data_IF_379432032501
#
_entry.id   IF_379432032501
#
_cell.length_a   1.000
_cell.length_b   1.000
_cell.length_c   1.000
_cell.angle_alpha   90.00
_cell.angle_beta   90.00
_cell.angle_gamma   90.00
#
_symmetry.space_group_name_H-M   'P 1'
#
loop_
_entity.id
_entity.type
_entity.pdbx_description
1 polymer ?
#
# COMPACT_ATOMS: atom_id res chain seq x y z
N UNK A 1 3.20 8.83 -14.51
CA UNK A 1 1.89 7.62 -14.73
C UNK A 1 0.43 7.43 -14.24
N UNK A 2 -0.47 7.22 -15.01
CA UNK A 2 -1.80 7.30 -13.51
C UNK A 2 -1.90 5.26 -13.17
N UNK A 3 -3.00 5.42 -12.43
CA UNK A 3 -2.45 3.72 -11.69
C UNK A 3 -3.20 3.16 -12.60
N UNK A 4 -4.23 3.72 -13.70
CA UNK A 4 -4.90 2.39 -14.96
C UNK A 4 -3.54 1.82 -15.25
N UNK A 5 -2.56 3.43 -15.95
CA UNK A 5 -1.63 2.78 -17.34
C UNK A 5 -0.85 2.11 -16.00
N UNK A 6 -0.48 2.17 -14.87
CA UNK A 6 0.37 1.02 -13.87
C UNK A 6 -0.50 0.12 -14.01
N UNK A 7 -1.62 -0.37 -13.64
CA UNK A 7 -2.05 -1.70 -13.81
C UNK A 7 -2.12 -2.83 -14.86
N UNK A 8 -1.67 -1.97 -16.18
CA UNK A 8 -1.63 -2.60 -17.09
C UNK A 8 0.03 -3.03 -17.03
N UNK A 9 0.60 -2.29 -16.61
CA UNK A 9 2.60 -2.84 -16.54
C UNK A 9 2.20 -4.68 -16.46
N UNK A 10 2.83 -5.19 -17.46
CA UNK A 10 3.45 -6.64 -16.85
C UNK A 10 4.72 -6.74 -15.46
N UNK A 11 4.25 -7.73 -14.59
CA UNK A 11 5.36 -7.57 -13.92
C UNK A 11 6.32 -8.23 -14.66
N UNK A 12 7.83 -8.79 -13.65
CA UNK A 12 8.63 -9.32 -13.42
C UNK A 12 9.93 -8.73 -15.03
N UNK A 13 9.10 -7.51 -15.75
CA UNK A 13 10.21 -7.06 -16.63
C UNK A 13 11.36 -6.53 -15.89
N UNK A 14 11.44 -6.31 -15.32
CA UNK A 14 12.77 -5.62 -14.30
C UNK A 14 13.57 -7.17 -13.75
N UNK A 15 14.81 -7.15 -13.75
CA UNK A 15 15.40 -8.33 -13.39
C UNK A 15 16.15 -7.74 -11.54
N UNK A 16 15.74 -8.22 -11.25
CA UNK A 16 15.75 -8.19 -9.15
C UNK A 16 16.52 -9.65 -8.92
N UNK A 17 17.28 -9.34 -7.99
CA UNK A 17 18.00 -10.65 -7.40
C UNK A 17 17.21 -11.30 -6.23
N UNK A 18 15.95 -11.30 -5.96
CA UNK A 18 15.31 -11.56 -5.38
C UNK A 18 15.88 -12.49 -3.86
N UNK A 19 16.58 -13.33 -4.10
CA UNK A 19 17.41 -14.07 -3.26
C UNK A 19 18.22 -13.11 -2.37
N UNK A 20 18.75 -11.97 -2.25
CA UNK A 20 19.72 -11.05 -2.15
C UNK A 20 18.70 -10.30 -1.08
N UNK A 21 17.50 -9.79 -1.55
CA UNK A 21 16.92 -8.91 -1.32
C UNK A 21 15.73 -10.08 0.39
N UNK A 22 15.58 -10.88 -0.24
CA UNK A 22 14.94 -12.17 0.63
C UNK A 22 16.10 -12.30 1.92
N UNK A 23 17.71 -12.25 1.78
CA UNK A 23 18.11 -12.71 2.37
C UNK A 23 18.84 -11.63 3.92
N UNK A 24 18.65 -10.43 2.97
CA UNK A 24 18.20 -9.24 3.67
C UNK A 24 17.68 -9.18 4.57
N UNK A 25 16.31 -9.55 3.94
CA UNK A 25 14.93 -9.15 5.33
C UNK A 25 14.93 -10.20 6.14
N UNK A 26 15.70 -11.68 5.62
CA UNK A 26 15.18 -12.66 6.52
C UNK A 26 13.88 -13.11 6.61
N UNK A 27 12.90 -13.16 5.24
CA UNK A 27 12.40 -13.72 5.21
C UNK A 27 11.62 -13.78 3.36
N UNK A 28 10.59 -14.72 2.82
CA UNK A 28 10.59 -15.07 1.59
C UNK A 28 9.12 -13.92 1.47
N UNK A 29 9.95 -13.29 -0.26
CA UNK A 29 8.42 -12.17 -0.61
C UNK A 29 7.84 -12.97 -1.05
N UNK A 30 5.95 -12.49 -1.13
CA UNK A 30 5.37 -12.92 -1.30
C UNK A 30 5.18 -12.04 -2.94
N UNK A 31 4.13 -13.11 -3.91
CA UNK A 31 4.19 -12.93 -5.66
C UNK A 31 3.65 -11.35 -5.86
N UNK A 32 2.86 -11.02 -4.71
CA UNK A 32 2.00 -9.61 -4.94
C UNK A 32 3.27 -8.63 -4.78
N UNK A 33 3.96 -8.76 -3.40
CA UNK A 33 5.24 -7.71 -3.29
C UNK A 33 6.07 -7.76 -4.73
N UNK A 34 6.19 -8.89 -5.17
CA UNK A 34 7.76 -8.86 -6.31
C UNK A 34 6.66 -8.18 -7.75
N UNK A 35 5.36 -8.30 -7.59
CA UNK A 35 4.77 -7.92 -8.71
C UNK A 35 4.39 -6.37 -8.81
N UNK A 36 4.52 -5.98 -7.69
CA UNK A 36 4.34 -4.55 -7.50
C UNK A 36 5.66 -3.90 -7.64
N UNK A 37 6.61 -4.14 -7.13
CA UNK A 37 7.86 -4.01 -7.33
C UNK A 37 8.99 -3.75 -8.85
N UNK A 38 8.24 -4.93 -9.40
CA UNK A 38 8.98 -5.50 -10.50
C UNK A 38 8.46 -4.24 -11.59
N UNK A 39 7.11 -3.43 -11.60
CA UNK A 39 7.04 -2.11 -12.31
C UNK A 39 7.51 -0.90 -12.24
N UNK A 40 8.16 -0.49 -13.03
CA UNK A 40 8.93 0.62 -13.11
C UNK A 40 7.92 1.79 -13.98
N UNK A 41 7.85 2.84 -12.60
CA UNK A 41 6.51 4.12 -12.93
C UNK A 41 6.80 5.40 -12.69
N UNK A 42 8.12 6.13 -12.47
CA UNK A 42 8.83 7.00 -12.07
C UNK A 42 9.09 7.41 -10.63
N UNK A 43 8.66 6.55 -9.45
CA UNK A 43 9.13 7.12 -8.21
C UNK A 43 7.66 7.20 -7.60
N UNK A 44 6.92 7.93 -8.02
CA UNK A 44 5.21 7.50 -7.62
C UNK A 44 4.31 7.75 -8.13
N UNK A 45 3.18 7.98 -7.87
CA UNK A 45 2.08 7.86 -8.81
C UNK A 45 1.00 8.58 -8.00
N UNK A 46 0.42 9.56 -8.47
CA UNK A 46 -0.65 10.64 -7.54
C UNK A 46 -1.66 10.18 -8.23
N UNK A 47 -3.37 10.51 -7.76
CA UNK A 47 -3.95 10.45 -8.30
C UNK A 47 -5.72 10.89 -6.98
N UNK A 48 -6.34 11.12 -7.39
CA UNK A 48 -7.98 11.30 -7.10
C UNK A 48 -8.68 10.39 -7.19
N UNK A 49 -9.12 9.44 -6.13
CA UNK A 49 -10.25 8.88 -6.35
C UNK A 49 -11.46 9.04 -5.71
N UNK A 50 -12.52 8.74 -5.79
CA UNK A 50 -13.86 8.63 -5.23
C UNK A 50 -13.72 7.54 -4.08
N UNK A 51 -13.64 7.94 -2.78
CA UNK A 51 -13.52 7.00 -1.87
C UNK A 51 -14.83 6.73 -1.28
N UNK A 52 -15.25 5.26 -1.00
CA UNK A 52 -15.90 4.69 0.34
C UNK A 52 -15.61 4.00 0.63
N UNK A 53 -16.35 3.81 2.27
CA UNK A 53 -15.56 3.37 3.32
C UNK A 53 -16.09 1.43 2.39
N UNK A 54 -17.05 1.49 2.18
CA UNK A 54 -17.70 0.14 1.66
C UNK A 54 -17.05 -0.49 0.32
N UNK A 55 -16.83 0.28 -0.32
CA UNK A 55 -16.58 -0.35 -1.72
C UNK A 55 -14.44 -0.26 -1.74
N UNK A 56 -14.15 -0.18 -0.79
CA UNK A 56 -12.89 0.53 -0.76
C UNK A 56 -12.17 -0.56 0.39
N UNK A 57 -12.71 -0.85 1.62
CA UNK A 57 -12.16 -1.26 2.76
C UNK A 57 -13.26 -3.13 2.94
N UNK A 58 -12.56 -3.79 3.29
CA UNK A 58 -13.15 -5.05 3.70
C UNK A 58 -13.35 -4.83 5.43
N UNK A 59 -14.03 -5.64 6.07
CA UNK A 59 -14.86 -5.21 7.08
C UNK A 59 -14.04 -6.33 8.25
N UNK A 60 -13.15 -6.21 8.89
CA UNK A 60 -12.49 -7.50 9.71
C UNK A 60 -13.36 -7.66 10.60
N UNK A 61 -14.47 -7.63 11.01
CA UNK A 61 -14.97 -7.81 12.23
C UNK A 61 -14.76 -7.12 13.77
N UNK A 62 -13.43 -6.46 13.59
CA UNK A 62 -13.06 -5.53 14.52
C UNK A 62 -14.17 -4.05 14.36
N UNK A 63 -14.80 -4.02 15.04
CA UNK A 63 -16.11 -3.00 15.13
C UNK A 63 -15.62 -1.28 15.58
N UNK A 64 -14.34 -1.31 16.59
CA UNK A 64 -13.45 -0.20 16.61
C UNK A 64 -12.94 0.80 15.21
N UNK A 65 -12.88 -0.55 14.24
CA UNK A 65 -12.01 0.41 13.17
C UNK A 65 -12.58 -0.22 11.97
N UNK A 66 -13.89 -0.95 11.61
CA UNK A 66 -14.80 -1.33 10.49
C UNK A 66 -15.43 0.06 10.03
N UNK A 67 -15.44 1.00 11.25
CA UNK A 67 -15.96 2.28 10.62
C UNK A 67 -15.20 3.89 10.79
N UNK A 68 -13.75 3.27 11.07
CA UNK A 68 -12.80 4.41 11.16
C UNK A 68 -13.13 5.40 10.34
N UNK A 69 -12.87 5.17 8.83
CA UNK A 69 -12.98 5.92 7.99
C UNK A 69 -14.23 7.19 8.12
N UNK A 70 -15.61 6.23 8.06
CA UNK A 70 -16.87 6.88 8.57
C UNK A 70 -17.09 7.84 9.46
N UNK A 71 -16.52 7.14 10.70
CA UNK A 71 -16.73 8.00 11.77
C UNK A 71 -16.26 9.15 11.61
N UNK A 72 -14.98 9.01 10.76
CA UNK A 72 -14.15 10.56 10.61
C UNK A 72 -14.81 11.14 9.16
N UNK A 73 -15.95 11.06 8.81
CA UNK A 73 -16.53 11.68 7.80
C UNK A 73 -15.42 11.25 6.82
N UNK A 74 -14.92 10.29 6.23
CA UNK A 74 -13.30 10.96 5.30
C UNK A 74 -13.72 10.46 3.71
N UNK A 75 -15.08 10.02 3.52
CA UNK A 75 -15.89 10.06 2.01
C UNK A 75 -15.62 11.07 1.00
N UNK A 76 -15.66 10.92 -0.18
CA UNK A 76 -15.57 12.06 -1.48
C UNK A 76 -14.01 11.29 -2.25
N UNK A 77 -13.56 12.83 -2.52
CA UNK A 77 -12.83 12.93 -3.31
C UNK A 77 -11.32 13.05 -2.59
N UNK A 78 -10.50 11.86 -2.58
CA UNK A 78 -9.08 11.26 -1.84
C UNK A 78 -8.25 11.14 -2.93
N UNK A 79 -7.09 11.72 -2.12
CA UNK A 79 -5.93 11.94 -3.28
C UNK A 79 -4.84 10.32 -2.63
N UNK A 80 -4.80 9.31 -3.47
CA UNK A 80 -3.81 8.33 -3.20
C UNK A 80 -2.57 8.24 -3.97
N UNK A 81 -1.55 8.24 -2.79
CA UNK A 81 -0.29 7.99 -3.47
C UNK A 81 0.23 6.80 -3.61
N UNK A 82 1.41 6.54 -4.68
CA UNK A 82 1.97 5.15 -4.41
C UNK A 82 3.44 5.67 -5.10
N UNK A 83 4.23 4.98 -3.70
CA UNK A 83 5.59 4.96 -4.19
C UNK A 83 5.90 3.89 -4.89
N UNK A 84 6.36 4.07 -5.90
CA UNK A 84 6.65 3.42 -7.16
C UNK A 84 8.45 2.60 -7.51
N UNK A 85 8.75 1.75 -7.75
CA UNK A 85 10.51 2.20 -8.52
C UNK A 85 10.33 3.09 -9.22
N UNK A 86 11.65 4.08 -9.40
CA UNK A 86 12.10 4.80 -10.41
C UNK A 86 12.41 4.18 -11.64
N UNK A 87 13.80 3.43 -11.14
CA UNK A 87 14.11 2.61 -12.00
C UNK A 87 15.15 1.50 -11.74
N UNK A 88 15.48 0.93 -12.60
CA UNK A 88 16.20 -0.61 -12.02
C UNK A 88 17.56 -0.09 -10.86
N UNK A 89 18.19 1.10 -10.92
CA UNK A 89 19.17 1.20 -10.54
C UNK A 89 18.86 1.19 -8.57
N UNK A 90 19.40 0.47 -8.06
CA UNK A 90 18.99 -0.03 -6.43
C UNK A 90 17.62 0.10 -5.99
N UNK A 91 17.40 -0.84 -7.06
CA UNK A 91 15.63 -1.32 -6.65
C UNK A 91 15.47 -2.54 -5.80
N UNK A 92 16.77 -3.04 -5.49
CA UNK A 92 16.42 -4.06 -3.93
C UNK A 92 16.90 -2.89 -3.21
N UNK A 93 17.95 -1.81 -2.84
CA UNK A 93 17.50 -1.30 -1.66
C UNK A 93 16.27 -0.54 -1.39
N UNK A 94 15.46 -0.27 -2.77
CA UNK A 94 14.35 0.88 -2.75
C UNK A 94 13.19 -0.49 -2.02
N UNK A 95 13.39 -1.96 -2.09
CA UNK A 95 12.35 -2.53 -1.65
C UNK A 95 12.84 -2.81 -0.47
N UNK A 96 13.63 -3.39 -0.03
CA UNK A 96 14.13 -3.21 1.39
C UNK A 96 13.78 -1.96 2.24
N UNK A 97 13.85 -0.94 1.92
CA UNK A 97 13.12 0.48 2.70
C UNK A 97 12.13 0.17 2.46
N UNK A 98 11.06 -0.45 1.74
CA UNK A 98 9.68 -0.33 2.15
C UNK A 98 9.02 -1.06 3.06
N UNK A 99 10.16 -2.38 3.42
CA UNK A 99 9.85 -2.99 4.89
C UNK A 99 10.51 -2.42 5.69
N UNK A 100 11.13 -1.27 5.88
CA UNK A 100 11.97 -0.91 6.90
C UNK A 100 12.14 0.86 7.25
N UNK A 101 11.40 1.31 6.30
CA UNK A 101 11.41 3.10 6.58
C UNK A 101 10.36 3.21 6.42
N UNK A 102 9.45 3.28 7.65
CA UNK A 102 8.01 4.31 7.55
C UNK A 102 7.86 5.73 7.89
N UNK A 103 6.92 6.82 8.01
CA UNK A 103 6.89 7.60 8.50
C UNK A 103 6.88 7.03 10.39
N UNK A 104 7.88 7.89 11.14
CA UNK A 104 8.31 7.65 12.50
C UNK A 104 9.61 6.88 12.47
N UNK A 105 9.78 6.25 11.58
CA UNK A 105 11.01 5.35 11.39
C UNK A 105 10.73 3.42 12.50
N UNK A 106 9.53 3.44 12.27
CA UNK A 106 8.97 2.06 12.48
C UNK A 106 8.85 1.29 11.15
N UNK A 107 9.33 -0.11 11.57
CA UNK A 107 8.86 -1.36 10.73
C UNK A 107 7.66 -2.17 11.46
N UNK A 108 6.81 -2.53 10.97
CA UNK A 108 5.51 -3.24 11.69
C UNK A 108 5.57 -5.01 10.83
N UNK A 109 7.20 -5.76 10.81
CA UNK A 109 7.27 -6.67 10.26
C UNK A 109 7.36 -6.81 9.17
N UNK A 110 6.86 -8.04 8.21
CA UNK A 110 6.51 -8.27 7.09
C UNK A 110 5.87 -7.35 6.51
N UNK A 111 5.22 -6.15 6.41
CA UNK A 111 4.36 -5.76 6.04
C UNK A 111 5.95 -4.46 4.91
N UNK A 112 4.99 -4.32 3.41
CA UNK A 112 5.70 -3.84 2.41
C UNK A 112 5.39 -1.78 2.64
N UNK A 113 5.17 -0.62 3.05
CA UNK A 113 5.00 0.26 2.42
C UNK A 113 4.59 0.91 1.28
N UNK A 114 3.14 0.91 0.54
CA UNK A 114 2.87 0.80 -0.93
C UNK A 114 2.76 2.64 -1.55
N UNK A 115 2.17 3.21 -0.10
CA UNK A 115 1.61 4.86 -0.56
C UNK A 115 1.10 5.08 0.60
N UNK A 116 -0.13 5.68 0.57
CA UNK A 116 -0.64 6.03 1.18
C UNK A 116 -2.16 6.84 0.46
N UNK A 117 -3.16 7.10 1.73
CA UNK A 117 -4.08 8.37 1.23
C UNK A 117 -4.57 9.01 2.32
N UNK A 118 -4.37 10.05 0.98
CA UNK A 118 -4.74 11.96 2.55
C UNK A 118 -5.70 12.11 2.19
N UNK A 119 -6.14 11.37 3.55
CA UNK A 119 -7.55 11.90 4.03
C UNK A 119 -7.70 13.24 4.92
N UNK A 120 -8.79 13.70 5.73
CA UNK A 120 -8.67 14.77 5.82
C UNK A 120 -8.78 14.68 7.61
N UNK A 121 -8.21 13.47 7.70
CA UNK A 121 -7.86 13.20 9.45
C UNK A 121 -6.39 12.80 9.62
N UNK A 122 -5.63 13.16 7.83
CA UNK A 122 -4.37 13.11 8.24
C UNK A 122 -4.15 11.70 6.70
N UNK A 123 -2.60 10.95 7.30
CA UNK A 123 -1.90 10.12 5.99
C UNK A 123 -2.68 8.95 6.74
N UNK A 124 -3.26 7.77 5.65
CA UNK A 124 -3.43 6.73 6.07
C UNK A 124 -2.74 5.52 5.68
N UNK A 125 -1.61 4.98 6.13
CA UNK A 125 -0.74 4.00 4.80
C UNK A 125 -1.01 3.25 4.48
N UNK A 126 -0.69 2.88 3.10
CA UNK A 126 -1.21 1.30 1.96
C UNK A 126 -0.25 0.32 2.42
N UNK A 127 -0.59 -0.42 2.54
CA UNK A 127 0.22 -1.60 3.62
C UNK A 127 0.22 -2.80 2.17
N UNK A 128 1.36 -3.65 1.98
CA UNK A 128 0.81 -4.75 1.48
C UNK A 128 2.04 -5.98 2.36
N UNK A 129 0.82 -6.84 3.31
CA UNK A 129 1.52 -7.86 4.16
C UNK A 129 2.11 -9.27 3.46
N UNK A 130 3.00 -9.37 3.43
CA UNK A 130 4.17 -10.11 2.71
C UNK A 130 3.39 -11.88 3.29
N UNK A 131 3.05 -11.81 4.17
CA UNK A 131 2.34 -13.16 5.03
C UNK A 131 1.25 -13.34 4.47
N UNK A 132 -0.02 -12.87 4.01
CA UNK A 132 -0.70 -12.43 3.64
C UNK A 132 -1.18 -12.77 2.47
N UNK A 133 -0.23 -11.78 1.49
CA UNK A 133 -0.90 -10.85 0.16
C UNK A 133 -1.88 -9.83 0.16
N UNK A 134 -2.02 -9.77 1.29
CA UNK A 134 -3.34 -8.68 1.34
C UNK A 134 -2.83 -7.41 1.14
N UNK A 135 -3.95 -6.69 0.73
CA UNK A 135 -3.28 -5.10 0.90
C UNK A 135 -4.55 -4.24 2.37
N UNK A 136 -3.39 -3.46 3.25
CA UNK A 136 -3.80 -3.18 4.12
C UNK A 136 -3.94 -1.81 4.16
N UNK A 137 -5.05 -0.92 5.05
CA UNK A 137 -4.69 0.34 5.51
C UNK A 137 -4.65 0.47 7.09
N UNK A 138 -3.91 1.51 7.45
CA UNK A 138 -3.42 1.75 8.64
C UNK A 138 -3.31 3.58 8.94
N UNK A 139 -3.75 3.75 9.84
CA UNK A 139 -3.78 5.62 10.60
C UNK A 139 -2.64 5.42 12.10
N UNK A 140 -1.58 5.89 11.55
CA UNK A 140 -0.63 5.72 12.89
C UNK A 140 -1.05 7.34 13.21
N UNK A 141 -0.95 7.85 12.69
CA UNK A 141 -1.22 9.36 13.24
C UNK A 141 -2.18 9.33 14.80
N UNK A 142 -2.91 8.28 14.99
CA UNK A 142 -3.56 8.21 16.00
C UNK A 142 -3.90 6.87 16.99
N UNK A 143 -2.49 6.29 16.68
CA UNK A 143 -2.28 5.01 17.29
C UNK A 143 -1.00 5.01 18.42
N UNK A 144 -0.55 3.85 18.42
CA UNK A 144 0.44 3.34 19.03
C UNK A 144 1.73 3.33 18.15
N UNK A 145 2.48 4.04 18.07
CA UNK A 145 3.59 3.53 16.77
C UNK A 145 4.04 2.46 16.93
N UNK A 146 4.30 1.90 18.05
CA UNK A 146 5.24 0.59 17.71
C UNK A 146 4.22 -1.07 17.43
N UNK A 147 3.03 -1.11 17.61
CA UNK A 147 2.55 -2.11 17.90
C UNK A 147 1.51 -1.70 16.68
N UNK A 148 1.68 -2.60 15.66
CA UNK A 148 0.42 -2.93 14.76
C UNK A 148 -1.18 -2.69 15.26
N UNK A 149 -1.39 -3.92 16.20
CA UNK A 149 -2.70 -3.83 16.24
C UNK A 149 -3.42 -2.97 16.67
N UNK A 150 -2.84 -2.07 17.54
CA UNK A 150 -2.82 -1.22 18.76
C UNK A 150 -3.84 0.21 17.38
N UNK A 151 -3.16 0.27 16.48
CA UNK A 151 -3.34 1.51 15.43
C UNK A 151 -4.39 0.90 14.42
N UNK A 152 -5.48 2.26 14.25
CA UNK A 152 -6.68 1.89 13.29
C UNK A 152 -6.24 1.44 12.16
N UNK A 153 -6.88 0.45 12.06
CA UNK A 153 -6.36 -0.95 10.25
C UNK A 153 -7.64 -1.78 10.15
N UNK A 154 -6.88 -1.94 8.60
CA UNK A 154 -7.97 -2.94 8.20
C UNK A 154 -7.49 -3.26 7.19
N UNK A 155 -8.26 -4.38 6.05
CA UNK A 155 -7.80 -4.72 4.87
C UNK A 155 -8.42 -3.73 3.73
N UNK A 156 -7.94 -3.77 2.68
CA UNK A 156 -8.60 -2.85 1.62
C UNK A 156 -8.84 -4.03 0.76
N UNK A 157 -7.80 -4.81 0.43
CA UNK A 157 -8.26 -6.20 -1.16
C UNK A 157 -7.31 -7.43 -0.52
N UNK A 158 -7.92 -8.51 -1.29
CA UNK A 158 -6.84 -9.51 -0.98
C UNK A 158 -6.22 -9.84 -1.72
N UNK A 159 -5.55 -8.99 -2.39
CA UNK A 159 -4.60 -8.88 -3.78
C UNK A 159 -4.16 -7.84 -4.03
N UNK A 160 -2.73 -7.72 -4.24
CA UNK A 160 -2.68 -6.56 -5.21
C UNK A 160 -3.54 -5.79 -6.27
N UNK A 161 -3.63 -7.16 -7.56
CA UNK A 161 -4.32 -6.44 -8.55
C UNK A 161 -5.66 -6.48 -8.14
N UNK A 162 -6.57 -6.91 -6.94
CA UNK A 162 -7.84 -6.49 -6.85
C UNK A 162 -8.12 -5.25 -5.99
N UNK A 163 -6.86 -4.31 -5.64
CA UNK A 163 -6.35 -2.92 -4.96
C UNK A 163 -6.43 -1.92 -5.91
N UNK A 164 -5.59 -2.73 -6.80
CA UNK A 164 -5.33 -1.57 -8.64
C UNK A 164 -6.35 -1.35 -9.14
N UNK A 165 -7.73 -2.77 -9.67
CA UNK A 165 -9.06 -2.17 -10.07
C UNK A 165 -9.29 -1.65 -9.47
N UNK A 166 -9.81 -1.44 -7.82
CA UNK A 166 -10.40 -1.10 -7.11
C UNK A 166 -10.26 0.74 -7.67
N UNK A 167 -8.80 1.09 -7.57
CA UNK A 167 -8.17 2.31 -7.73
C UNK A 167 -8.72 2.66 -9.21
N UNK A 168 -7.86 1.82 -9.98
CA UNK A 168 -8.93 2.17 -11.53
C UNK A 168 -10.58 3.16 -11.76
N UNK A 169 -11.15 1.77 -11.09
CA UNK A 169 -12.69 1.97 -11.16
C UNK A 169 -12.98 3.12 -10.52
N UNK A 170 -12.67 3.39 -9.45
CA UNK A 170 -13.25 4.72 -8.90
C UNK A 170 -12.29 5.94 -9.16
N UNK A 171 -11.01 6.25 -10.09
CA UNK A 171 -10.83 7.17 -10.40
C UNK A 171 -11.66 7.77 -10.97
N UNK A 172 -11.63 9.78 -10.45
CA UNK A 172 -12.40 10.57 -10.79
C UNK A 172 -10.99 11.52 -12.55
N UNK A 173 -11.94 11.38 -13.20
CA UNK A 173 -11.74 11.90 -14.31
C UNK A 173 -11.40 13.47 -14.44
N UNK A 174 -10.15 14.09 -14.62
CA UNK A 174 -10.10 15.35 -14.43
C UNK A 174 -10.13 16.03 -15.94
#
# INVERSE_FOLDING_TARGET
MNIRDFNLLEPNKVLIHWEKVEEELGFKICDDVKAFFTRIAGGYIREIVYFKEDSFFKKTGIHKYDHWISFNECEGKVEISLNTPKSENNIEKFIINAFREWTGGNSFGHRALLGDFEFKIGSVLILLNNDSCQVEWMDCEYGYFDVYDENPNGVIANSLQEFLDKCADNRVEV
#
